data_IF_402312200202
#
_entry.id   IF_402312200202
#
_cell.length_a   1.000
_cell.length_b   1.000
_cell.length_c   1.000
_cell.angle_alpha   90.00
_cell.angle_beta   90.00
_cell.angle_gamma   90.00
#
_symmetry.space_group_name_H-M   'P 1'
#
loop_
_entity.id
_entity.type
_entity.pdbx_description
1 polymer ?
#
# COMPACT_ATOMS: atom_id res chain seq x y z
N UNK A 1 20.64 -0.90 -9.61
CA UNK A 1 19.16 -1.30 -10.59
C UNK A 1 19.02 -2.71 -10.86
N UNK A 2 20.19 -3.45 -11.41
CA UNK A 2 19.85 -5.09 -11.71
C UNK A 2 19.27 -5.88 -10.98
N UNK A 3 19.79 -5.85 -9.11
CA UNK A 3 19.28 -6.53 -8.36
C UNK A 3 17.59 -5.94 -7.74
N UNK A 4 17.22 -5.17 -8.31
CA UNK A 4 15.61 -4.52 -8.30
C UNK A 4 14.56 -5.50 -9.20
N UNK A 5 15.07 -5.53 -10.42
CA UNK A 5 14.57 -5.70 -11.41
C UNK A 5 15.13 -7.52 -11.50
N UNK A 6 15.98 -8.66 -10.94
CA UNK A 6 15.83 -9.22 -10.47
C UNK A 6 15.13 -10.14 -9.33
N UNK A 7 14.59 -9.02 -8.69
CA UNK A 7 13.59 -8.95 -7.90
C UNK A 7 12.34 -8.73 -7.93
N UNK A 8 12.21 -8.14 -8.97
CA UNK A 8 10.63 -8.31 -9.91
C UNK A 8 10.62 -9.49 -10.30
N UNK A 9 11.01 -10.10 -11.37
CA UNK A 9 11.14 -11.51 -12.12
C UNK A 9 10.98 -12.15 -11.45
N UNK A 10 11.30 -12.79 -9.79
CA UNK A 10 11.06 -13.52 -8.75
C UNK A 10 9.56 -13.28 -8.29
N UNK A 11 9.28 -12.09 -8.12
CA UNK A 11 8.08 -11.63 -7.98
C UNK A 11 6.64 -12.15 -8.62
N UNK A 12 6.76 -11.72 -10.22
CA UNK A 12 6.14 -11.61 -10.80
C UNK A 12 5.77 -13.61 -11.32
N UNK A 13 6.44 -14.23 -10.81
CA UNK A 13 6.80 -15.85 -10.79
C UNK A 13 6.18 -16.15 -10.23
N UNK A 14 6.32 -15.93 -8.90
CA UNK A 14 6.04 -16.59 -7.14
C UNK A 14 4.45 -15.97 -7.14
N UNK A 15 4.05 -14.86 -7.66
CA UNK A 15 2.43 -13.94 -7.61
C UNK A 15 1.86 -15.36 -8.05
N UNK A 16 0.98 -15.80 -8.22
CA UNK A 16 -0.27 -16.17 -8.63
C UNK A 16 -1.26 -14.99 -9.26
N UNK A 17 -1.38 -15.70 -10.36
CA UNK A 17 -2.46 -14.99 -11.24
C UNK A 17 -1.80 -13.52 -11.82
N UNK A 18 -1.78 -13.57 -13.83
CA UNK A 18 -1.63 -12.34 -13.81
C UNK A 18 -2.91 -11.51 -14.16
N UNK A 19 -3.13 -11.22 -12.68
CA UNK A 19 -4.68 -10.47 -13.12
C UNK A 19 -4.37 -8.92 -13.85
N UNK A 20 -5.02 -8.49 -14.83
CA UNK A 20 -5.12 -7.20 -15.24
C UNK A 20 -6.00 -6.71 -14.27
N UNK A 21 -5.70 -5.13 -13.99
CA UNK A 21 -6.79 -4.42 -13.40
C UNK A 21 -7.56 -3.13 -14.18
N UNK A 22 -7.78 -2.60 -13.45
CA UNK A 22 -8.82 -1.41 -14.07
C UNK A 22 -7.98 -0.24 -13.44
N UNK A 23 -7.48 0.25 -14.67
CA UNK A 23 -6.42 1.28 -14.29
C UNK A 23 -6.62 2.89 -15.13
N UNK A 24 -6.84 4.26 -14.61
CA UNK A 24 -6.51 5.17 -15.17
C UNK A 24 -5.32 5.18 -16.49
N UNK A 25 -5.56 5.90 -17.84
CA UNK A 25 -5.96 5.72 -18.93
C UNK A 25 -4.21 6.73 -19.14
N UNK A 26 -3.39 6.10 -19.77
CA UNK A 26 -1.72 7.41 -19.69
C UNK A 26 -2.52 8.43 -20.18
N UNK A 27 -3.57 8.56 -21.16
CA UNK A 27 -4.45 9.71 -22.13
C UNK A 27 -4.64 10.98 -20.95
N UNK A 28 -5.14 10.01 -19.60
CA UNK A 28 -5.92 11.13 -18.67
C UNK A 28 -5.12 11.33 -17.58
N UNK A 29 -3.94 10.66 -17.44
CA UNK A 29 -2.82 11.14 -16.65
C UNK A 29 -2.18 11.95 -17.49
N UNK A 30 -2.05 12.21 -18.70
CA UNK A 30 -1.38 13.61 -19.17
C UNK A 30 -2.25 14.50 -19.27
N UNK A 31 -3.00 14.22 -19.42
CA UNK A 31 -4.48 15.58 -19.25
C UNK A 31 -3.86 16.34 -17.94
N UNK A 32 -3.96 15.74 -16.67
CA UNK A 32 -4.02 15.62 -15.73
C UNK A 32 -2.75 16.50 -15.33
N UNK A 33 -1.49 16.28 -16.04
CA UNK A 33 -0.22 16.59 -15.65
C UNK A 33 -0.07 17.86 -16.51
N UNK A 34 -1.20 18.26 -17.54
CA UNK A 34 -1.00 19.27 -18.18
C UNK A 34 -2.39 20.23 -17.24
N UNK A 35 -3.36 19.64 -17.25
CA UNK A 35 -4.46 20.77 -16.40
C UNK A 35 -3.91 21.24 -15.00
N UNK A 36 -2.89 20.61 -14.72
CA UNK A 36 -1.78 21.41 -13.32
C UNK A 36 -0.52 20.69 -13.48
N UNK A 37 0.14 21.49 -13.67
CA UNK A 37 1.56 20.97 -14.45
C UNK A 37 2.25 21.15 -12.62
N UNK A 38 3.24 19.81 -12.49
CA UNK A 38 3.88 19.40 -11.57
C UNK A 38 5.15 20.52 -11.40
N UNK A 39 4.97 21.63 -10.73
CA UNK A 39 6.28 23.00 -11.09
C UNK A 39 7.66 22.32 -10.67
N UNK A 40 7.60 21.74 -9.46
CA UNK A 40 8.70 21.27 -8.40
C UNK A 40 9.26 20.08 -8.81
N UNK A 41 8.74 19.26 -9.63
CA UNK A 41 9.04 18.05 -10.30
C UNK A 41 9.94 18.38 -11.99
N UNK A 42 8.98 19.38 -12.72
CA UNK A 42 10.01 19.87 -14.25
C UNK A 42 10.87 20.36 -13.57
N UNK A 43 10.97 21.81 -12.74
CA UNK A 43 12.04 22.28 -12.41
C UNK A 43 13.38 21.40 -11.60
N UNK A 44 12.92 20.21 -11.25
CA UNK A 44 13.40 19.53 -9.91
C UNK A 44 14.56 18.78 -10.97
N UNK A 45 13.97 18.31 -12.47
CA UNK A 45 14.20 17.35 -13.41
C UNK A 45 15.43 18.30 -14.40
N UNK A 46 14.58 20.07 -14.08
CA UNK A 46 15.78 20.46 -15.01
C UNK A 46 15.01 20.98 -16.77
N UNK A 47 13.61 20.61 -16.79
CA UNK A 47 12.69 20.70 -17.80
C UNK A 47 11.99 22.50 -18.08
N UNK A 48 11.92 23.16 -19.22
CA UNK A 48 11.59 24.51 -19.17
C UNK A 48 9.92 23.95 -18.72
N UNK A 49 9.27 23.31 -19.47
CA UNK A 49 7.92 22.76 -18.86
C UNK A 49 7.15 21.59 -19.10
N UNK A 50 5.78 21.16 -18.46
CA UNK A 50 5.43 19.92 -18.52
C UNK A 50 5.37 19.42 -19.52
N UNK A 51 5.33 20.10 -20.84
CA UNK A 51 5.22 19.31 -21.86
C UNK A 51 6.79 19.09 -22.45
N UNK A 52 7.60 19.63 -22.23
CA UNK A 52 8.96 19.13 -22.24
C UNK A 52 9.37 17.91 -21.41
N UNK A 53 9.16 17.56 -20.36
CA UNK A 53 9.29 16.97 -19.31
C UNK A 53 8.70 15.89 -19.79
N UNK A 54 7.15 15.70 -20.55
CA UNK A 54 6.10 14.33 -21.05
C UNK A 54 6.82 14.06 -22.48
N UNK A 55 7.52 14.76 -22.96
CA UNK A 55 8.35 14.64 -24.21
C UNK A 55 9.47 13.60 -24.08
N UNK A 56 9.68 13.91 -22.60
CA UNK A 56 11.47 13.24 -22.42
C UNK A 56 11.25 12.13 -21.64
N UNK A 57 9.79 12.06 -20.50
CA UNK A 57 9.90 11.33 -19.81
C UNK A 57 8.68 10.09 -19.59
N UNK A 58 8.67 9.59 -19.03
CA UNK A 58 7.54 8.64 -18.91
C UNK A 58 6.63 9.06 -18.28
N UNK A 59 5.21 9.33 -18.12
CA UNK A 59 4.62 9.97 -17.44
C UNK A 59 4.32 8.69 -16.46
N UNK A 60 3.98 7.30 -16.16
CA UNK A 60 3.81 6.70 -15.13
C UNK A 60 5.10 7.38 -13.77
N UNK A 61 6.68 8.11 -14.92
CA UNK A 61 7.50 8.12 -13.62
C UNK A 61 7.18 9.50 -13.09
N UNK A 62 6.71 10.52 -13.83
CA UNK A 62 6.23 11.78 -13.57
C UNK A 62 5.06 11.45 -12.62
N UNK A 63 4.25 10.56 -12.98
CA UNK A 63 3.09 10.47 -12.06
C UNK A 63 3.34 10.28 -10.22
N UNK A 64 4.23 9.08 -10.11
CA UNK A 64 4.85 8.34 -9.42
C UNK A 64 5.66 9.72 -8.46
N UNK A 65 6.50 10.85 -9.08
CA UNK A 65 6.93 11.74 -8.86
C UNK A 65 6.29 12.87 -7.93
N UNK A 66 4.63 12.84 -7.97
CA UNK A 66 4.35 13.78 -7.51
C UNK A 66 4.11 13.20 -6.19
N UNK A 67 3.89 12.22 -5.54
CA UNK A 67 3.84 11.78 -4.63
C UNK A 67 5.29 12.22 -3.53
N UNK A 68 6.22 12.60 -4.15
CA UNK A 68 7.73 13.20 -3.17
C UNK A 68 8.57 14.41 -3.51
N UNK A 69 7.56 14.80 -5.13
CA UNK A 69 8.39 15.66 -5.40
C UNK A 69 7.14 17.05 -5.42
N UNK A 70 5.96 16.95 -5.28
CA UNK A 70 5.00 18.00 -4.82
C UNK A 70 4.54 18.27 -3.72
N UNK A 71 3.87 19.17 -3.69
CA UNK A 71 3.33 19.71 -2.08
C UNK A 71 2.20 19.09 -1.46
N UNK A 72 2.00 18.34 -0.50
CA UNK A 72 0.39 17.88 -0.17
C UNK A 72 -0.47 18.81 -0.35
N UNK A 73 -0.48 20.16 0.16
CA UNK A 73 -1.51 21.11 -0.06
C UNK A 73 -1.80 21.29 -1.77
N UNK A 74 -1.01 20.91 -2.39
CA UNK A 74 -1.27 21.74 -3.88
C UNK A 74 -1.71 20.19 -4.41
N UNK A 75 -1.58 18.85 -3.96
CA UNK A 75 -1.60 17.68 -4.70
C UNK A 75 -2.88 17.63 -4.41
N UNK A 76 -3.78 17.78 -3.08
CA UNK A 76 -4.75 17.69 -2.19
C UNK A 76 -5.78 19.28 -3.02
N UNK A 77 -5.28 20.27 -3.47
CA UNK A 77 -6.44 21.27 -3.40
C UNK A 77 -6.51 21.41 -5.22
N UNK A 78 -5.18 20.63 -5.71
CA UNK A 78 -5.94 21.29 -7.36
C UNK A 78 -5.49 19.83 -7.98
N UNK A 79 -4.64 19.28 -7.57
CA UNK A 79 -3.73 18.33 -8.28
C UNK A 79 -5.01 16.96 -8.74
N UNK A 80 -5.50 16.61 -7.82
CA UNK A 80 -6.47 15.96 -7.37
C UNK A 80 -7.97 16.24 -7.59
N UNK A 81 -8.18 17.31 -7.74
CA UNK A 81 -9.39 18.24 -7.93
C UNK A 81 -10.12 17.35 -9.23
N UNK A 82 -9.65 17.49 -10.08
CA UNK A 82 -10.27 16.62 -11.54
C UNK A 82 -10.81 14.99 -11.45
N UNK A 83 -10.33 14.55 -9.93
CA UNK A 83 -10.49 13.10 -9.87
C UNK A 83 -11.95 13.19 -10.05
N UNK A 84 -12.68 14.32 -9.32
CA UNK A 84 -14.46 14.35 -8.72
C UNK A 84 -14.66 14.20 -10.38
N UNK A 85 -14.06 14.59 -11.36
CA UNK A 85 -14.91 14.50 -12.80
C UNK A 85 -14.56 13.14 -13.91
N UNK A 86 -13.63 12.54 -12.78
CA UNK A 86 -13.54 10.72 -13.47
C UNK A 86 -15.06 10.02 -13.62
N UNK A 87 -15.35 9.38 -15.03
CA UNK A 87 -15.90 8.65 -15.73
C UNK A 87 -15.29 7.31 -15.42
N UNK A 88 -16.36 5.69 -15.90
CA UNK A 88 -15.78 4.67 -15.83
C UNK A 88 -14.49 4.51 -17.27
N UNK A 89 -14.98 5.28 -18.29
CA UNK A 89 -14.58 5.59 -19.74
C UNK A 89 -12.89 5.77 -19.56
N UNK A 90 -12.57 6.75 -18.45
CA UNK A 90 -11.02 7.37 -18.21
C UNK A 90 -10.21 5.81 -17.85
N UNK A 91 -10.97 5.07 -17.71
CA UNK A 91 -10.20 3.44 -17.53
C UNK A 91 -10.16 2.92 -18.08
N UNK A 92 -8.68 1.73 -18.20
CA UNK A 92 -9.08 0.87 -18.86
C UNK A 92 -8.52 0.01 -18.36
N UNK A 93 -9.01 -1.59 -19.26
CA UNK A 93 -8.03 -3.24 -18.17
C UNK A 93 -6.89 -3.35 -19.13
N UNK A 94 -5.96 -3.43 -17.68
CA UNK A 94 -4.23 -3.79 -18.14
C UNK A 94 -3.57 -4.26 -17.21
N UNK A 95 -1.90 -4.68 -17.23
CA UNK A 95 -1.59 -5.32 -16.37
C UNK A 95 -0.72 -4.65 -15.42
N UNK A 96 -0.69 -4.54 -14.21
CA UNK A 96 0.10 -3.91 -13.33
C UNK A 96 1.37 -4.10 -13.56
N UNK A 97 1.88 -2.10 -13.82
CA UNK A 97 3.34 -1.94 -13.74
C UNK A 97 4.40 -2.08 -12.71
N UNK A 98 5.08 -3.25 -12.51
CA UNK A 98 6.67 -2.79 -11.59
C UNK A 98 7.25 -2.17 -12.30
N UNK A 99 8.17 -0.87 -11.78
CA UNK A 99 8.91 -0.21 -12.32
C UNK A 99 10.00 0.45 -11.27
N UNK A 100 11.11 0.38 -11.50
CA UNK A 100 12.47 1.14 -11.13
C UNK A 100 12.46 2.46 -11.68
N UNK A 101 12.52 3.38 -11.01
CA UNK A 101 12.66 4.44 -11.61
C UNK A 101 14.01 4.75 -12.28
N UNK A 102 14.19 6.03 -12.43
CA UNK A 102 15.68 5.50 -13.26
C UNK A 102 16.60 6.95 -12.76
N UNK A 103 18.35 6.62 -12.55
CA UNK A 103 18.39 7.17 -11.64
C UNK A 103 18.66 9.06 -11.01
N UNK A 104 18.05 9.50 -12.24
CA UNK A 104 17.72 10.91 -12.32
C UNK A 104 17.22 11.16 -10.90
N UNK A 105 16.03 10.28 -10.87
CA UNK A 105 15.04 10.58 -10.09
C UNK A 105 15.48 10.13 -8.43
N UNK A 106 16.72 9.75 -8.19
CA UNK A 106 17.34 9.28 -6.79
C UNK A 106 17.52 10.66 -5.88
N UNK A 107 17.93 11.58 -6.47
CA UNK A 107 17.94 12.81 -5.57
C UNK A 107 16.94 13.50 -5.24
N UNK A 108 15.87 13.36 -6.15
CA UNK A 108 14.70 13.81 -5.61
C UNK A 108 14.32 13.08 -5.13
N UNK A 109 13.85 11.55 -4.84
CA UNK A 109 13.51 10.85 -4.41
C UNK A 109 13.98 10.98 -2.74
N UNK A 110 14.98 11.43 -2.38
CA UNK A 110 16.13 11.45 -1.73
C UNK A 110 15.23 11.91 0.27
N UNK A 111 14.81 12.90 -0.12
CA UNK A 111 14.02 13.37 0.96
C UNK A 111 12.69 12.82 1.54
N UNK A 112 11.75 11.95 0.07
CA UNK A 112 10.64 11.33 0.35
C UNK A 112 11.48 9.93 1.14
N UNK A 113 11.98 9.26 0.68
CA UNK A 113 13.04 8.09 1.15
C UNK A 113 13.06 8.69 2.69
N UNK A 114 14.17 9.33 3.08
CA UNK A 114 14.51 9.93 4.56
C UNK A 114 13.02 9.86 5.15
N UNK A 115 11.94 10.31 4.69
CA UNK A 115 10.60 10.63 6.04
C UNK A 115 9.80 9.46 5.62
N UNK A 116 10.06 8.27 4.50
CA UNK A 116 9.26 6.73 4.68
C UNK A 116 9.44 6.26 4.78
N UNK A 117 11.11 5.96 5.29
CA UNK A 117 11.81 5.31 6.40
C UNK A 117 12.19 3.66 5.53
N UNK A 118 11.27 3.78 3.77
CA UNK A 118 11.45 2.80 2.78
C UNK A 118 11.04 3.71 1.69
N UNK A 119 11.71 3.02 -0.21
CA UNK A 119 12.31 3.61 -1.42
C UNK A 119 11.07 3.10 -2.22
N UNK A 120 10.35 3.20 -1.82
CA UNK A 120 8.93 2.11 -2.69
C UNK A 120 7.61 1.98 -2.90
N UNK A 121 6.84 2.47 -3.39
CA UNK A 121 5.66 2.79 -3.22
C UNK A 121 5.16 2.60 -4.62
N UNK A 122 3.82 2.80 -4.43
CA UNK A 122 2.39 2.77 -5.55
C UNK A 122 1.79 4.11 -5.70
N UNK A 123 0.47 3.41 -6.93
CA UNK A 123 -0.53 4.39 -7.12
C UNK A 123 -1.45 3.45 -7.80
N UNK A 124 -2.73 3.20 -7.02
CA UNK A 124 -3.82 2.49 -6.90
C UNK A 124 -4.32 2.69 -8.17
N UNK A 125 -4.96 4.10 -8.60
CA UNK A 125 -5.74 4.76 -9.68
C UNK A 125 -4.98 4.22 -11.04
N UNK A 126 -3.69 4.00 -10.70
CA UNK A 126 -2.43 3.86 -12.09
C UNK A 126 -2.17 3.10 -12.35
N UNK A 127 -2.36 1.96 -11.61
CA UNK A 127 -1.81 0.76 -11.64
C UNK A 127 -0.51 0.14 -11.46
N UNK A 128 0.20 1.14 -10.62
CA UNK A 128 1.46 0.99 -11.03
C UNK A 128 2.16 1.29 -9.19
N UNK A 129 3.59 -0.02 -9.26
CA UNK A 129 4.22 -0.48 -7.76
C UNK A 129 5.83 0.43 -8.40
N UNK A 130 6.22 1.13 -7.73
CA UNK A 130 7.75 2.12 -8.47
C UNK A 130 8.32 1.86 -6.98
N UNK A 131 9.90 1.80 -7.48
CA UNK A 131 10.98 1.67 -6.79
C UNK A 131 11.63 3.30 -6.92
N UNK A 132 11.58 3.79 -5.93
CA UNK A 132 12.57 4.96 -6.12
C UNK A 132 14.15 4.60 -6.24
N UNK A 133 14.97 4.94 -6.67
CA UNK A 133 16.44 4.70 -6.40
C UNK A 133 17.24 5.79 -5.27
N UNK A 134 17.60 4.32 -4.15
CA UNK A 134 18.22 5.19 -2.85
C UNK A 134 19.40 5.54 -2.47
N UNK A 135 20.25 6.45 -1.29
CA UNK A 135 21.13 6.21 -1.53
C UNK A 135 21.71 4.86 -0.52
N UNK A 136 20.87 4.90 0.17
CA UNK A 136 20.81 4.04 1.42
C UNK A 136 21.05 2.23 0.79
N UNK A 137 22.34 1.95 0.25
CA UNK A 137 22.19 0.59 -0.52
C UNK A 137 22.96 -0.63 1.14
N UNK A 138 22.37 -1.77 1.32
CA UNK A 138 23.19 -2.68 1.82
C UNK A 138 23.11 -3.07 2.92
N UNK A 139 21.81 -2.25 3.86
CA UNK A 139 21.56 -2.48 5.45
C UNK A 139 20.91 -4.40 5.28
N UNK A 140 21.13 -5.01 6.56
CA UNK A 140 20.24 -6.31 7.02
C UNK A 140 19.05 -6.07 6.47
N UNK A 141 18.68 -7.55 5.86
CA UNK A 141 17.39 -7.49 5.36
C UNK A 141 16.95 -6.75 4.81
N UNK A 142 17.37 -5.28 4.00
CA UNK A 142 16.99 -4.97 2.53
C UNK A 142 16.21 -5.55 1.75
N UNK A 143 16.71 -6.67 1.08
CA UNK A 143 16.41 -7.47 0.09
C UNK A 143 15.12 -8.40 0.26
N UNK A 144 15.14 -8.30 1.34
CA UNK A 144 13.39 -9.18 1.98
C UNK A 144 12.26 -8.24 2.64
N UNK A 145 12.76 -7.12 2.91
CA UNK A 145 11.85 -5.80 2.93
C UNK A 145 11.17 -4.75 1.61
N UNK A 146 12.31 -5.52 0.98
CA UNK A 146 11.67 -4.84 -0.57
C UNK A 146 11.00 -5.96 -1.52
N UNK A 147 11.41 -6.97 -1.34
CA UNK A 147 10.63 -8.10 -1.67
C UNK A 147 9.11 -8.26 -1.21
N UNK A 148 8.59 -7.92 0.43
CA UNK A 148 7.84 -8.35 0.81
C UNK A 148 6.69 -6.91 0.39
N UNK A 149 7.30 -5.64 0.60
CA UNK A 149 6.85 -4.64 0.13
C UNK A 149 6.10 -4.34 -1.30
N UNK A 150 7.03 -4.81 -2.11
CA UNK A 150 6.40 -4.92 -3.77
C UNK A 150 5.53 -6.03 -3.94
N UNK A 151 5.11 -6.80 -3.04
CA UNK A 151 4.30 -8.15 -2.70
C UNK A 151 3.51 -7.94 -2.47
N UNK A 152 3.00 -6.84 -1.32
CA UNK A 152 2.04 -6.45 -0.71
C UNK A 152 1.42 -5.22 -1.33
N UNK A 153 2.05 -4.34 -2.04
CA UNK A 153 1.52 -3.35 -2.79
C UNK A 153 1.09 -3.79 -4.02
N UNK A 154 1.03 -4.82 -4.70
CA UNK A 154 0.93 -5.85 -5.92
C UNK A 154 -0.70 -5.96 -5.68
N UNK A 155 -0.40 -6.95 -4.48
CA UNK A 155 -2.14 -7.37 -3.72
C UNK A 155 -3.16 -6.08 -3.51
N UNK A 156 -2.35 -5.09 -2.98
CA UNK A 156 -3.36 -3.54 -2.90
C UNK A 156 -4.06 -3.00 -3.72
N UNK A 157 -3.00 -3.04 -4.75
CA UNK A 157 -3.37 -2.24 -6.19
C UNK A 157 -4.20 -3.02 -7.36
N UNK A 158 -4.25 -4.70 -6.62
CA UNK A 158 -5.33 -5.33 -7.54
C UNK A 158 -6.62 -5.15 -6.86
N UNK A 159 -6.66 -5.36 -5.32
CA UNK A 159 -7.54 -5.05 -4.72
C UNK A 159 -8.24 -3.46 -5.06
N UNK A 160 -7.73 -2.74 -5.21
CA UNK A 160 -8.61 -1.24 -5.75
C UNK A 160 -8.97 -1.07 -6.62
N UNK A 161 -8.24 -1.73 -7.85
CA UNK A 161 -8.62 -2.28 -9.13
C UNK A 161 -9.64 -2.88 -9.14
N UNK A 162 -10.26 -3.96 -7.89
CA UNK A 162 -11.53 -4.36 -8.20
C UNK A 162 -12.66 -4.10 -7.80
N UNK A 163 -12.09 -3.15 -6.51
CA UNK A 163 -12.93 -1.87 -6.03
C UNK A 163 -13.52 -0.63 -6.97
N UNK A 164 -12.62 -0.55 -7.48
CA UNK A 164 -12.83 1.21 -8.00
C UNK A 164 -13.93 0.37 -9.88
N UNK A 165 -13.51 -1.00 -10.41
CA UNK A 165 -14.27 -1.57 -11.34
C UNK A 165 -15.62 -1.71 -11.39
N UNK A 166 -15.71 -2.54 -9.79
CA UNK A 166 -17.33 -2.40 -9.00
C UNK A 166 -18.18 -1.32 -9.36
N UNK A 167 -17.37 0.36 -8.86
CA UNK A 167 -18.05 1.32 -8.94
C UNK A 167 -18.24 1.79 -10.47
N UNK A 168 -17.83 1.64 -11.52
CA UNK A 168 -17.35 1.96 -12.81
C UNK A 168 -19.37 1.91 -13.50
N UNK A 169 -20.28 1.32 -12.50
CA UNK A 169 -21.49 1.98 -13.43
C UNK A 169 -22.29 3.31 -12.65
N UNK A 170 -21.65 3.62 -11.59
CA UNK A 170 -22.16 4.72 -10.85
C UNK A 170 -22.56 6.19 -11.18
N UNK A 171 -23.22 6.91 -10.36
CA UNK A 171 -22.91 8.06 -11.71
C UNK A 171 -22.46 9.31 -10.95
N UNK A 172 -21.78 8.49 -9.72
CA UNK A 172 -20.92 9.26 -9.07
C UNK A 172 -19.40 9.04 -8.94
N UNK A 173 -18.80 8.23 -9.62
CA UNK A 173 -17.77 7.05 -9.94
C UNK A 173 -16.57 7.93 -9.15
N UNK A 174 -16.21 9.37 -9.81
CA UNK A 174 -14.63 9.98 -9.46
C UNK A 174 -15.25 10.65 -8.31
N UNK A 175 -16.26 10.60 -7.50
CA UNK A 175 -16.47 10.92 -5.77
C UNK A 175 -15.72 9.68 -5.42
N UNK A 176 -16.32 8.46 -5.79
CA UNK A 176 -15.78 7.02 -5.03
C UNK A 176 -14.59 7.05 -4.96
N UNK A 177 -14.00 7.45 -6.29
CA UNK A 177 -12.70 6.88 -6.61
C UNK A 177 -11.29 7.90 -5.61
N UNK A 178 -11.99 9.39 -5.17
CA UNK A 178 -11.53 9.55 -5.11
C UNK A 178 -11.77 10.16 -3.27
N UNK A 179 -12.81 9.01 -2.66
CA UNK A 179 -12.98 8.73 -0.86
C UNK A 179 -12.20 7.86 -1.05
N UNK A 180 -11.96 6.37 -2.01
CA UNK A 180 -11.43 5.36 -1.77
C UNK A 180 -10.08 5.47 -1.74
N UNK A 181 -9.33 6.30 -2.52
CA UNK A 181 -7.74 7.30 -2.53
C UNK A 181 -7.62 7.54 -0.77
N UNK A 182 -8.57 8.18 -0.64
CA UNK A 182 -8.41 9.08 0.29
C UNK A 182 -8.43 8.24 1.70
N UNK A 183 -9.09 6.90 1.66
CA UNK A 183 -8.98 5.65 2.94
C UNK A 183 -9.53 6.78 4.23
N UNK A 184 -10.17 7.37 4.26
CA UNK A 184 -10.75 7.86 5.35
C UNK A 184 -11.52 6.79 6.37
N UNK A 185 -11.22 7.23 7.65
CA UNK A 185 -12.06 6.07 8.06
C UNK A 185 -13.17 7.17 9.27
N UNK A 186 -14.54 6.42 9.09
CA UNK A 186 -15.55 7.20 9.38
C UNK A 186 -15.60 7.53 11.04
N UNK A 187 -15.70 8.80 11.07
CA UNK A 187 -15.92 9.42 13.00
C UNK A 187 -17.06 8.95 13.54
N UNK A 188 -17.69 7.97 12.85
CA UNK A 188 -19.62 7.87 13.05
C UNK A 188 -19.20 6.81 14.67
N UNK A 189 -20.08 6.83 15.42
CA UNK A 189 -20.21 5.57 16.22
C UNK A 189 -21.00 4.19 15.53
N UNK A 190 -20.01 3.03 16.03
CA UNK A 190 -20.64 1.78 15.36
C UNK A 190 -22.02 2.02 16.37
N UNK A 191 -22.76 1.16 15.16
CA UNK A 191 -24.14 0.83 15.74
C UNK A 191 -23.91 0.21 17.21
N UNK A 192 -24.82 0.73 17.68
CA UNK A 192 -25.27 -0.55 19.30
C UNK A 192 -26.07 -1.37 19.33
N UNK A 193 -26.59 -1.87 18.51
CA UNK A 193 -27.48 -2.94 17.92
C UNK A 193 -26.71 -4.15 17.32
N UNK A 194 -26.93 -4.69 17.63
CA UNK A 194 -26.31 -6.66 16.96
C UNK A 194 -24.82 -6.45 17.03
N UNK A 195 -23.86 -7.13 16.01
CA UNK A 195 -22.18 -7.07 16.26
C UNK A 195 -21.79 -6.08 15.07
N UNK A 196 -21.52 -5.44 15.81
CA UNK A 196 -20.99 -4.47 14.89
C UNK A 196 -19.62 -4.02 14.49
N UNK A 197 -18.77 -4.40 13.30
CA UNK A 197 -17.40 -3.97 13.18
C UNK A 197 -16.97 -2.98 12.34
N UNK A 198 -15.73 -2.50 12.97
CA UNK A 198 -15.54 -0.73 11.80
C UNK A 198 -14.72 -1.54 10.68
N UNK A 199 -14.55 -0.57 9.64
CA UNK A 199 -13.57 -0.65 8.13
C UNK A 199 -12.72 0.23 8.27
N UNK A 200 -11.65 -0.21 8.50
CA UNK A 200 -10.28 0.86 8.81
C UNK A 200 -9.32 0.22 7.47
N UNK A 201 -9.13 1.37 6.59
CA UNK A 201 -8.80 1.01 5.14
C UNK A 201 -7.09 1.26 5.32
N UNK A 202 -6.72 1.36 6.37
CA UNK A 202 -5.42 2.24 6.87
C UNK A 202 -4.93 2.37 8.30
N UNK A 203 -3.68 2.20 8.12
CA UNK A 203 -2.64 1.58 9.35
C UNK A 203 -3.38 3.51 10.69
N UNK A 204 -3.95 3.23 11.45
CA UNK A 204 -4.64 4.29 12.07
C UNK A 204 -3.67 4.24 12.90
N UNK A 205 -3.23 3.44 14.03
CA UNK A 205 -1.73 3.92 15.00
C UNK A 205 -0.54 4.52 14.41
N UNK A 206 -0.18 4.54 12.99
CA UNK A 206 0.73 5.68 12.22
C UNK A 206 0.37 7.16 12.29
N UNK A 207 -0.82 7.31 12.70
CA UNK A 207 -1.30 8.69 12.82
C UNK A 207 -1.43 9.25 14.38
N UNK A 208 -1.85 8.32 15.24
CA UNK A 208 -2.41 8.53 16.58
C UNK A 208 -2.60 6.83 17.06
N UNK A 209 -1.24 6.46 17.81
CA UNK A 209 -1.05 4.95 18.56
C UNK A 209 -2.56 5.24 19.79
N UNK A 210 -2.96 6.12 20.23
CA UNK A 210 -4.29 6.92 21.03
C UNK A 210 -5.45 6.57 20.65
N UNK A 211 -5.62 6.39 18.99
CA UNK A 211 -7.44 6.23 18.58
C UNK A 211 -8.01 5.39 19.02
N UNK A 212 -8.96 6.11 19.88
CA UNK A 212 -10.31 5.12 20.22
C UNK A 212 -10.94 3.97 19.41
N UNK A 213 -10.21 4.38 18.32
CA UNK A 213 -11.46 3.41 17.34
C UNK A 213 -10.10 2.00 16.88
N UNK A 214 -9.09 2.22 17.37
CA UNK A 214 -8.45 0.91 17.49
C UNK A 214 -8.58 -0.10 18.71
N UNK A 215 -9.71 0.27 19.73
CA UNK A 215 -10.30 -0.47 20.91
C UNK A 215 -11.59 -1.38 20.36
N UNK A 216 -11.97 -0.57 19.11
CA UNK A 216 -13.12 -1.08 18.71
C UNK A 216 -12.86 -2.71 17.57
N UNK A 217 -13.90 -3.08 17.70
CA UNK A 217 -14.14 -4.69 16.62
C UNK A 217 -13.90 -3.76 15.18
N UNK A 218 -12.91 -4.40 14.55
CA UNK A 218 -12.84 -3.89 12.89
C UNK A 218 -11.93 -5.11 12.43
N UNK A 219 -12.15 -4.46 11.11
CA UNK A 219 -11.41 -5.05 10.07
C UNK A 219 -10.64 -4.35 9.31
N UNK A 220 -9.71 -4.76 8.57
CA UNK A 220 -8.33 -3.43 7.44
C UNK A 220 -8.51 -4.16 6.26
N UNK A 221 -8.06 -3.37 5.70
CA UNK A 221 -7.94 -4.21 4.08
C UNK A 221 -6.21 -4.27 3.83
N UNK A 222 -5.20 -3.32 4.76
CA UNK A 222 -4.00 -3.70 4.79
C UNK A 222 -3.59 -4.77 5.35
N UNK A 223 -3.67 -5.41 6.41
CA UNK A 223 -3.15 -6.42 6.71
C UNK A 223 -3.32 -7.55 5.99
N UNK A 224 -4.83 -8.05 5.07
CA UNK A 224 -5.56 -8.52 4.42
C UNK A 224 -4.04 -8.28 3.05
N UNK A 225 -3.94 -7.13 2.47
CA UNK A 225 -2.95 -7.49 1.27
C UNK A 225 -1.36 -8.43 1.97
N UNK A 226 -1.17 -8.02 3.30
CA UNK A 226 0.36 -9.06 3.68
C UNK A 226 -0.29 -10.05 3.95
N UNK A 227 -1.16 -10.47 4.45
CA UNK A 227 -1.86 -12.18 4.33
C UNK A 227 -1.90 -12.69 3.13
N UNK A 228 -2.33 -11.99 2.35
CA UNK A 228 -1.90 -12.42 0.63
C UNK A 228 -1.10 -12.52 0.39
N UNK A 229 0.55 -11.53 0.72
CA UNK A 229 1.73 -11.37 -0.23
C UNK A 229 2.50 -12.63 0.81
N UNK A 230 2.17 -12.94 1.83
CA UNK A 230 2.79 -13.84 2.79
C UNK A 230 2.50 -15.26 2.25
N UNK A 231 1.24 -15.65 2.16
CA UNK A 231 0.80 -16.88 1.48
C UNK A 231 1.21 -17.12 0.50
N UNK A 232 1.85 -16.60 -0.47
CA UNK A 232 2.46 -16.11 -1.73
C UNK A 232 3.88 -16.81 -1.22
N UNK A 233 4.52 -16.09 -0.19
CA UNK A 233 6.08 -16.75 0.41
C UNK A 233 6.29 -17.86 0.67
N UNK A 234 4.96 -18.20 1.49
CA UNK A 234 4.87 -19.43 2.39
C UNK A 234 5.10 -20.51 0.66
N UNK A 235 4.36 -20.75 -0.33
CA UNK A 235 4.73 -21.11 -1.44
C UNK A 235 5.96 -21.37 -1.93
N UNK A 236 6.05 -20.12 -2.41
CA UNK A 236 7.29 -19.76 -2.69
C UNK A 236 8.86 -20.71 -1.70
N UNK A 237 8.50 -20.54 -0.51
CA UNK A 237 9.50 -21.18 0.69
C UNK A 237 9.52 -22.76 0.66
N UNK A 238 8.15 -23.68 -0.14
CA UNK A 238 7.89 -24.48 0.30
C UNK A 238 8.39 -24.68 -1.08
N UNK A 239 8.88 -24.71 -2.24
CA UNK A 239 9.48 -24.63 -3.73
C UNK A 239 10.65 -24.54 -3.20
N UNK A 240 11.36 -23.52 -2.41
CA UNK A 240 12.57 -23.67 -2.61
C UNK A 240 13.23 -23.30 -1.00
N UNK A 241 13.27 -24.77 -0.37
CA UNK A 241 13.74 -24.69 1.11
C UNK A 241 14.69 -23.84 1.96
N UNK A 242 15.69 -23.65 0.84
CA UNK A 242 17.29 -23.43 1.26
C UNK A 242 16.84 -21.49 1.38
N UNK A 243 15.82 -21.01 0.87
CA UNK A 243 15.68 -19.48 1.21
C UNK A 243 15.48 -19.61 3.24
N UNK A 244 14.53 -20.25 3.84
CA UNK A 244 14.66 -20.26 5.15
C UNK A 244 13.16 -19.77 5.55
N UNK A 245 12.39 -18.91 4.66
CA UNK A 245 11.05 -18.48 5.11
C UNK A 245 10.04 -19.03 5.53
N UNK A 246 9.67 -20.62 5.47
CA UNK A 246 9.26 -21.30 6.14
C UNK A 246 8.87 -20.96 7.54
N UNK A 247 10.09 -20.42 7.98
CA UNK A 247 9.89 -20.31 9.49
C UNK A 247 8.77 -19.65 10.17
N UNK A 248 8.38 -17.99 9.28
CA UNK A 248 7.51 -17.60 9.39
C UNK A 248 6.20 -18.37 9.21
N UNK A 249 5.56 -19.18 8.17
CA UNK A 249 4.76 -19.68 8.28
C UNK A 249 3.76 -20.06 9.22
N UNK A 250 2.79 -19.28 9.01
CA UNK A 250 1.22 -19.18 9.56
C UNK A 250 1.49 -18.12 11.69
N UNK A 251 2.61 -17.72 10.88
CA UNK A 251 2.74 -16.86 12.16
C UNK A 251 3.53 -14.95 11.70
N UNK A 252 3.53 -14.59 10.63
CA UNK A 252 4.24 -14.06 10.09
C UNK A 252 3.51 -13.10 9.74
N UNK A 253 2.05 -12.59 10.88
CA UNK A 253 1.21 -11.58 10.83
C UNK A 253 0.97 -11.23 11.97
N UNK A 254 -0.15 -11.80 12.30
CA UNK A 254 -0.68 -11.99 13.96
C UNK A 254 -0.16 -12.22 15.27
N UNK A 255 0.97 -12.86 15.01
CA UNK A 255 1.62 -13.47 16.74
C UNK A 255 2.26 -12.73 17.25
N UNK A 256 2.06 -12.40 18.56
CA UNK A 256 3.39 -11.85 19.05
C UNK A 256 2.81 -12.34 20.69
N UNK A 257 4.60 -12.13 21.59
CA UNK A 257 4.27 -13.01 22.95
C UNK A 257 4.98 -11.85 23.44
N UNK A 258 4.57 -12.21 24.96
CA UNK A 258 5.14 -11.25 26.28
C UNK A 258 6.15 -11.70 26.57
N UNK A 259 7.19 -10.83 26.88
CA UNK A 259 8.29 -11.47 27.46
C UNK A 259 8.38 -11.18 28.83
N UNK A 260 8.86 -11.40 30.12
CA UNK A 260 9.11 -10.58 31.12
C UNK A 260 10.57 -9.96 30.90
N UNK A 261 10.52 -8.83 30.68
CA UNK A 261 11.95 -8.28 31.04
C UNK A 261 12.68 -7.50 32.63
N UNK A 262 12.27 -8.20 33.50
CA UNK A 262 12.39 -8.07 34.98
C UNK A 262 11.81 -6.80 35.39
N UNK A 263 12.61 -6.06 35.66
CA UNK A 263 12.73 -4.90 36.40
C UNK A 263 11.66 -3.42 35.51
N UNK A 264 12.35 -3.79 34.13
CA UNK A 264 11.73 -3.07 33.06
C UNK A 264 10.05 -3.56 32.93
N UNK A 265 9.61 -4.58 33.56
CA UNK A 265 8.09 -4.45 33.13
C UNK A 265 8.12 -5.66 31.84
N UNK A 266 7.24 -6.16 31.58
CA UNK A 266 6.64 -7.07 30.23
C UNK A 266 6.95 -5.94 28.92
N UNK A 267 6.95 -6.77 27.97
CA UNK A 267 7.45 -6.54 26.91
C UNK A 267 6.66 -6.94 25.81
N UNK A 268 5.98 -6.93 25.15
CA UNK A 268 4.99 -7.70 24.11
C UNK A 268 6.22 -7.67 22.91
N UNK A 269 6.88 -8.39 21.84
CA UNK A 269 7.12 -8.29 21.55
C UNK A 269 6.36 -9.54 20.22
N UNK A 270 6.90 -8.28 18.35
CA UNK A 270 5.66 -8.88 17.69
C UNK A 270 6.66 -9.57 17.28
N UNK A 271 5.60 -10.72 16.41
CA UNK A 271 6.59 -12.24 15.36
C UNK A 271 6.20 -11.41 14.01
N UNK A 272 5.53 -10.18 13.85
CA UNK A 272 4.96 -9.92 12.42
C UNK A 272 6.26 -9.52 11.18
N UNK A 273 6.37 -10.29 10.63
CA UNK A 273 7.56 -10.31 9.53
C UNK A 273 7.64 -8.70 8.82
N UNK A 274 6.85 -7.69 8.46
CA UNK A 274 7.41 -6.63 8.41
C UNK A 274 7.54 -5.40 9.84
N UNK A 275 7.07 -6.07 10.94
CA UNK A 275 7.35 -4.98 12.02
C UNK A 275 9.36 -5.59 12.31
N UNK A 276 9.52 -7.07 12.51
CA UNK A 276 10.85 -7.30 12.31
C UNK A 276 11.80 -6.77 11.05
N UNK A 277 11.37 -7.09 9.94
CA UNK A 277 11.93 -6.49 8.99
C UNK A 277 12.62 -4.75 8.86
N UNK A 278 11.18 -3.74 9.43
CA UNK A 278 11.38 -2.26 9.71
C UNK A 278 12.13 -2.16 11.17
N UNK A 279 12.07 -3.30 11.83
CA UNK A 279 13.01 -2.91 13.64
C UNK A 279 14.52 -3.40 13.00
N UNK A 280 14.71 -4.77 11.99
CA UNK A 280 16.31 -4.89 11.44
C UNK A 280 17.11 -3.74 10.46
N UNK A 281 16.37 -3.06 9.95
CA UNK A 281 16.39 -1.90 8.89
C UNK A 281 16.94 -0.81 8.94
N UNK A 282 16.71 -1.08 10.58
CA UNK A 282 16.65 0.75 11.69
C UNK A 282 17.56 0.40 12.78
N UNK A 283 18.24 -0.86 12.59
CA UNK A 283 19.56 -1.35 13.35
C UNK A 283 18.98 -1.34 14.71
N UNK A 284 17.66 -2.39 14.73
CA UNK A 284 16.62 -2.74 16.18
C UNK A 284 16.30 -1.66 17.28
N UNK A 285 16.15 -0.64 16.61
CA UNK A 285 15.55 0.41 17.56
C UNK A 285 14.27 0.87 17.24
N UNK A 286 13.48 1.19 18.39
CA UNK A 286 12.08 1.15 18.45
C UNK A 286 11.60 -0.26 18.47
N UNK A 287 9.81 0.18 18.83
CA UNK A 287 8.77 -0.82 19.24
C UNK A 287 8.20 -0.75 17.97
N UNK A 288 8.11 -2.03 17.11
CA UNK A 288 6.83 -2.24 15.75
C UNK A 288 5.88 -2.88 16.09
N UNK A 289 4.64 -2.41 16.29
CA UNK A 289 3.76 -3.59 16.41
C UNK A 289 2.07 -3.25 15.94
N UNK A 290 2.18 -2.13 15.44
CA UNK A 290 0.93 -1.92 14.54
C UNK A 290 0.79 -2.90 13.41
N UNK A 291 1.81 -3.63 12.81
CA UNK A 291 1.09 -4.24 11.63
C UNK A 291 0.33 -5.64 12.37
N UNK A 292 1.32 -5.96 13.42
CA UNK A 292 0.53 -7.32 14.43
C UNK A 292 -0.30 -7.19 15.01
N UNK A 293 -0.67 -5.99 15.55
CA UNK A 293 -2.40 -5.36 15.96
C UNK A 293 -3.43 -5.34 15.18
N UNK A 294 -2.95 -4.92 13.98
CA UNK A 294 -3.88 -5.21 12.95
C UNK A 294 -4.43 -6.28 12.75
N UNK A 295 -3.84 -7.21 12.04
CA UNK A 295 -3.18 -8.30 11.82
C UNK A 295 -4.14 -9.39 12.76
N UNK A 296 -3.93 -9.07 14.32
CA UNK A 296 -4.65 -9.55 15.04
C UNK A 296 -6.05 -9.73 14.65
N UNK A 297 -6.66 -8.22 14.28
CA UNK A 297 -7.92 -7.94 14.74
C UNK A 297 -8.40 -8.66 13.57
N UNK A 298 -7.74 -8.26 12.15
CA UNK A 298 -8.28 -9.37 10.59
C UNK A 298 -8.27 -10.94 11.20
N UNK A 299 -7.72 -11.72 12.26
CA UNK A 299 -7.22 -13.14 12.72
C UNK A 299 -8.69 -13.18 13.53
N UNK A 300 -8.99 -12.84 14.11
CA UNK A 300 -10.11 -12.52 15.22
C UNK A 300 -11.26 -12.89 14.22
N UNK A 301 -10.90 -12.39 13.34
CA UNK A 301 -12.65 -11.89 12.76
C UNK A 301 -13.04 -13.26 11.24
N UNK A 302 -11.25 -13.02 11.06
CA UNK A 302 -11.42 -14.37 9.41
C UNK A 302 -11.80 -15.82 10.74
N UNK A 303 -11.32 -16.09 12.29
CA UNK A 303 -11.79 -16.95 12.99
C UNK A 303 -13.19 -17.53 12.77
N UNK A 304 -13.78 -15.98 13.14
CA UNK A 304 -15.39 -15.88 13.17
C UNK A 304 -16.12 -16.22 12.59
N UNK A 305 -15.73 -15.38 10.74
CA UNK A 305 -16.07 -15.70 9.57
C UNK A 305 -16.14 -16.08 8.49
N UNK A 306 -14.93 -16.18 8.90
CA UNK A 306 -13.64 -16.58 7.47
C UNK A 306 -13.12 -15.75 6.66
N UNK A 307 -11.99 -16.23 5.56
CA UNK A 307 -11.43 -15.56 5.15
C UNK A 307 -12.20 -15.05 3.65
N UNK A 308 -12.64 -15.72 3.33
CA UNK A 308 -13.20 -15.44 2.16
C UNK A 308 -14.63 -14.64 2.61
N UNK A 309 -15.29 -14.24 3.67
CA UNK A 309 -16.26 -13.15 3.86
C UNK A 309 -16.08 -12.20 4.40
N UNK A 310 -14.33 -12.20 5.27
CA UNK A 310 -13.62 -10.83 5.14
C UNK A 310 -13.66 -10.23 3.34
N UNK A 311 -13.25 -10.97 2.77
CA UNK A 311 -12.44 -9.96 1.25
C UNK A 311 -13.96 -9.85 0.48
N UNK A 312 -15.02 -10.17 0.63
CA UNK A 312 -15.96 -10.12 0.45
C UNK A 312 -16.36 -8.47 1.15
N UNK A 313 -16.37 -8.29 2.19
CA UNK A 313 -16.54 -7.53 2.70
C UNK A 313 -16.07 -6.36 2.66
N UNK A 314 -14.79 -6.57 2.46
CA UNK A 314 -13.50 -5.17 2.31
C UNK A 314 -14.01 -4.84 1.11
N UNK A 315 -14.07 -5.44 0.12
CA UNK A 315 -14.30 -5.43 -1.54
C UNK A 315 -16.10 -4.58 -1.54
N UNK A 316 -16.71 -4.90 -1.48
CA UNK A 316 -18.46 -4.47 -1.26
C UNK A 316 -18.48 -3.16 -0.16
N UNK A 317 -18.17 -3.25 1.07
CA UNK A 317 -18.17 -2.37 1.88
C UNK A 317 -17.22 -1.32 2.14
N UNK A 318 -16.02 -1.20 1.38
CA UNK A 318 -15.04 -0.67 2.21
C UNK A 318 -15.41 1.00 2.29
N UNK A 319 -16.26 1.75 1.54
CA UNK A 319 -16.87 2.97 1.53
C UNK A 319 -18.35 3.20 2.39
N UNK A 320 -18.48 2.19 3.38
CA UNK A 320 -19.52 2.17 4.36
C UNK A 320 -18.68 2.56 5.41
N UNK A 321 -17.61 2.21 5.98
CA UNK A 321 -16.96 2.30 7.17
C UNK A 321 -17.03 1.39 8.45
N UNK A 322 -18.15 0.59 8.24
CA UNK A 322 -18.35 -0.71 9.08
C UNK A 322 -19.50 -1.50 8.20
N UNK A 323 -19.80 -2.45 9.28
CA UNK A 323 -20.46 -3.62 9.16
C UNK A 323 -21.31 -4.33 10.14
N UNK A 324 -22.10 -4.69 10.21
CA UNK A 324 -23.30 -5.13 10.92
C UNK A 324 -23.35 -6.53 10.63
N UNK A 325 -23.02 -7.28 11.25
CA UNK A 325 -23.09 -9.04 11.14
C UNK A 325 -24.61 -9.40 12.20
N UNK A 326 -25.21 -10.03 11.90
CA UNK A 326 -26.73 -10.43 11.19
C UNK A 326 -26.71 -12.07 11.83
#
# INVERSE_FOLDING_TARGET
QDGCKKLIEVIKEAKLGREEGFFLKEAKMRDFLFLNPPQNTVKALGYKSVKEAMEKESVYHIFAALRFAENERWLNNFFFRPYNDLLADSFETREIRVEVLPEKWRKIGAEYAGKKLHHISHLKEAGIVFIIPAAQDGYPGQSLENFTLIFHYLYEVEFYSRVFRKYAGSSDFGRKIVDLLAANVSSLPLPKEGVSWRIIPRYLAKLNESDPRLFEPHINSEPLHWLKAESDIDRLAEKNPQIGLSFWRGIDDFVGEIFHAGKKGDNLVSFDLIDNLIFLSRGGIGKYLYHQQEALWNKIFIEFAGLEKMEEILTEKLDKGWIELK
#
